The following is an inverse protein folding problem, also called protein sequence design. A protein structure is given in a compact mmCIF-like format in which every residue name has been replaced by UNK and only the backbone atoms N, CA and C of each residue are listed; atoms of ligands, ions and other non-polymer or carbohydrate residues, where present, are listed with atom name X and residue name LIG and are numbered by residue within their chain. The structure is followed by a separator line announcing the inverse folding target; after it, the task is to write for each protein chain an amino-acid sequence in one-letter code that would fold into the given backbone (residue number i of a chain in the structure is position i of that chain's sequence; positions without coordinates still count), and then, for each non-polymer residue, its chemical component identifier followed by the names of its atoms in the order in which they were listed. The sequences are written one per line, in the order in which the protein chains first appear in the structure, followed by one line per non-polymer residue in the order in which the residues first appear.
data_IF_567516780242
#
_entry.id   IF_567516780242
#
_cell.length_a   1.000
_cell.length_b   1.000
_cell.length_c   1.000
_cell.angle_alpha   90.00
_cell.angle_beta   90.00
_cell.angle_gamma   90.00
#
_symmetry.space_group_name_H-M   'P 1'
#
loop_
_entity.id
_entity.type
_entity.pdbx_description
1 polymer ?
#
# COMPACT_ATOMS: atom_id res chain seq x y z
N UNK A 1 -42.62 -27.34 -5.10
CA UNK A 1 -43.80 -25.98 -5.89
C UNK A 1 -43.64 -25.19 -4.71
N UNK A 2 -44.47 -25.20 -3.90
CA UNK A 2 -44.94 -23.87 -2.85
C UNK A 2 -43.54 -23.83 -1.97
N UNK A 3 -43.15 -25.02 -1.36
CA UNK A 3 -41.72 -24.62 -0.41
C UNK A 3 -40.55 -24.11 -0.56
N UNK A 4 -40.18 -24.51 -2.30
CA UNK A 4 -39.14 -23.82 -3.06
C UNK A 4 -39.52 -22.67 -3.21
N UNK A 5 -40.50 -21.97 -3.69
CA UNK A 5 -40.83 -20.36 -4.11
C UNK A 5 -40.82 -19.95 -2.74
N UNK A 6 -40.86 -20.06 -1.23
CA UNK A 6 -40.76 -19.92 -0.33
C UNK A 6 -39.45 -19.47 -0.02
N UNK A 7 -38.48 -20.60 0.02
CA UNK A 7 -36.72 -20.49 -0.18
C UNK A 7 -36.10 -19.65 -0.77
N UNK A 8 -36.90 -19.42 -2.09
CA UNK A 8 -36.01 -18.82 -3.18
C UNK A 8 -36.41 -17.23 -2.70
N UNK A 9 -37.41 -16.99 -2.29
CA UNK A 9 -38.15 -15.34 -1.74
C UNK A 9 -36.85 -15.32 -0.32
N UNK A 10 -36.79 -15.84 0.06
CA UNK A 10 -35.80 -16.34 1.55
C UNK A 10 -34.43 -16.15 1.70
N UNK A 11 -34.02 -16.63 0.08
CA UNK A 11 -33.03 -16.44 -0.10
C UNK A 11 -32.21 -15.16 -0.45
N UNK A 12 -33.51 -14.91 -1.43
CA UNK A 12 -33.07 -13.31 -1.84
C UNK A 12 -33.06 -12.19 -1.32
N UNK A 13 -33.86 -12.15 -0.06
CA UNK A 13 -34.34 -11.26 0.27
C UNK A 13 -33.28 -11.10 2.20
N UNK A 14 -32.76 -12.01 1.97
CA UNK A 14 -31.63 -12.33 3.10
C UNK A 14 -30.10 -11.76 2.34
N UNK A 15 -29.98 -12.38 0.89
CA UNK A 15 -28.97 -11.80 -0.15
C UNK A 15 -29.00 -10.05 -0.01
N UNK A 16 -30.08 -9.50 -0.13
CA UNK A 16 -30.46 -8.11 -0.50
C UNK A 16 -29.85 -7.34 0.87
N UNK A 17 -30.21 -8.15 2.26
CA UNK A 17 -29.85 -7.75 3.38
C UNK A 17 -28.14 -7.78 3.48
N UNK A 18 -27.20 -8.51 3.09
CA UNK A 18 -26.43 -8.88 2.97
C UNK A 18 -25.48 -8.10 2.16
N UNK A 19 -26.15 -7.46 1.34
CA UNK A 19 -25.84 -6.45 0.03
C UNK A 19 -25.71 -5.24 0.59
N UNK A 20 -26.81 -4.78 1.31
CA UNK A 20 -27.14 -3.75 1.64
C UNK A 20 -26.03 -3.45 3.26
N UNK A 21 -26.01 -4.49 3.87
CA UNK A 21 -24.86 -4.55 5.07
C UNK A 21 -23.30 -4.04 4.42
N UNK A 22 -23.16 -4.75 3.32
CA UNK A 22 -21.61 -4.30 2.58
C UNK A 22 -21.57 -3.30 2.29
N UNK A 23 -22.81 -2.74 1.32
CA UNK A 23 -22.38 -1.35 0.73
C UNK A 23 -22.88 -0.29 1.96
N UNK A 24 -23.25 -0.31 2.60
CA UNK A 24 -23.20 0.19 4.32
C UNK A 24 -22.20 0.28 5.36
N UNK A 25 -21.17 -0.82 5.08
CA UNK A 25 -20.35 -0.73 5.83
C UNK A 25 -20.64 -1.07 7.27
N UNK A 26 -21.81 -2.02 7.43
CA UNK A 26 -22.81 -2.42 8.91
C UNK A 26 -22.20 -3.77 9.10
N UNK A 27 -21.24 -4.53 8.30
CA UNK A 27 -20.69 -5.67 8.18
C UNK A 27 -20.22 -5.90 9.57
N UNK A 28 -19.11 -5.06 9.83
CA UNK A 28 -18.43 -5.18 11.60
C UNK A 28 -19.56 -5.01 12.37
N UNK A 29 -20.31 -3.80 11.93
CA UNK A 29 -21.16 -3.76 13.51
C UNK A 29 -22.09 -4.68 14.33
N UNK A 30 -22.98 -5.40 13.10
CA UNK A 30 -23.31 -6.39 13.02
C UNK A 30 -23.36 -7.74 12.71
N UNK A 31 -21.58 -8.19 12.99
CA UNK A 31 -21.32 -9.20 12.65
C UNK A 31 -21.83 -10.74 12.91
N UNK A 32 -22.43 -10.62 14.01
CA UNK A 32 -23.23 -11.75 14.44
C UNK A 32 -24.34 -11.77 13.63
N UNK A 33 -25.36 -10.81 13.27
CA UNK A 33 -26.48 -10.69 12.08
C UNK A 33 -25.61 -11.39 10.73
N UNK A 34 -24.79 -10.58 10.73
CA UNK A 34 -24.25 -11.21 8.98
C UNK A 34 -23.41 -12.66 9.04
N UNK A 35 -22.80 -12.84 10.24
CA UNK A 35 -22.44 -14.17 10.01
C UNK A 35 -23.75 -15.31 9.86
N UNK A 36 -24.66 -15.36 10.59
CA UNK A 36 -25.86 -15.95 10.60
C UNK A 36 -26.81 -15.88 9.12
N UNK A 37 -26.84 -14.65 8.69
CA UNK A 37 -27.66 -14.44 7.05
C UNK A 37 -27.03 -15.42 6.62
N UNK A 38 -25.44 -15.01 6.48
CA UNK A 38 -24.82 -15.94 5.54
C UNK A 38 -25.00 -17.63 5.82
N UNK A 39 -25.13 -18.37 7.10
CA UNK A 39 -24.92 -19.63 7.14
C UNK A 39 -26.55 -20.12 6.84
N UNK A 40 -27.49 -19.63 6.96
CA UNK A 40 -29.03 -19.33 6.21
C UNK A 40 -29.08 -19.68 5.08
N UNK A 41 -28.45 -18.13 3.96
CA UNK A 41 -28.01 -18.28 3.03
C UNK A 41 -27.49 -19.85 2.38
N UNK A 42 -26.72 -20.48 2.91
CA UNK A 42 -26.00 -21.54 2.27
C UNK A 42 -26.47 -22.89 2.97
N UNK A 43 -26.96 -22.95 3.50
CA UNK A 43 -27.47 -24.03 3.79
C UNK A 43 -29.49 -24.15 3.24
N UNK A 44 -30.02 -22.82 2.65
CA UNK A 44 -30.59 -23.12 1.30
C UNK A 44 -30.70 -23.05 0.62
N UNK A 45 -29.52 -22.72 -0.21
CA UNK A 45 -28.68 -22.84 -1.47
C UNK A 45 -27.93 -24.60 -1.36
N UNK A 46 -27.66 -25.12 -0.36
CA UNK A 46 -27.57 -26.79 -0.61
C UNK A 46 -29.16 -27.65 -0.43
N UNK A 47 -29.91 -26.73 -0.25
CA UNK A 47 -31.11 -27.43 -0.54
C UNK A 47 -31.66 -28.03 1.11
N UNK A 48 -31.02 -27.51 2.10
CA UNK A 48 -30.84 -27.88 3.39
C UNK A 48 -31.89 -27.31 4.24
N UNK A 49 -33.09 -27.61 5.16
CA UNK A 49 -34.72 -26.74 5.49
C UNK A 49 -33.69 -26.15 6.56
N UNK A 50 -34.51 -24.88 6.63
CA UNK A 50 -33.74 -23.83 8.09
C UNK A 50 -34.47 -24.82 9.34
N UNK A 51 -33.47 -24.87 10.52
CA UNK A 51 -34.30 -25.36 11.75
C UNK A 51 -35.61 -24.34 11.89
N UNK A 52 -36.33 -24.49 12.77
CA UNK A 52 -37.91 -23.90 13.02
C UNK A 52 -37.57 -22.68 13.92
N UNK A 53 -36.50 -22.26 14.94
CA UNK A 53 -36.27 -20.90 15.37
C UNK A 53 -34.93 -20.02 13.98
N UNK A 54 -34.83 -20.59 13.15
CA UNK A 54 -34.12 -19.94 12.59
C UNK A 54 -34.60 -19.62 11.11
N UNK A 55 -35.56 -19.60 11.10
CA UNK A 55 -36.98 -19.24 10.41
C UNK A 55 -37.21 -18.44 10.57
N UNK A 56 -38.09 -18.47 11.82
CA UNK A 56 -39.12 -17.60 12.67
C UNK A 56 -37.79 -16.15 12.43
N UNK A 57 -36.96 -16.16 13.03
CA UNK A 57 -35.88 -15.08 13.40
C UNK A 57 -35.63 -14.65 11.53
N UNK A 58 -35.22 -15.89 10.61
CA UNK A 58 -35.08 -15.38 9.10
C UNK A 58 -36.38 -14.21 8.71
N UNK A 59 -37.50 -15.20 8.85
CA UNK A 59 -39.14 -14.27 8.77
C UNK A 59 -39.55 -12.86 9.75
N UNK A 60 -38.74 -12.76 10.71
CA UNK A 60 -38.74 -11.49 11.35
C UNK A 60 -37.56 -10.69 11.16
N UNK A 61 -36.25 -11.07 10.55
CA UNK A 61 -35.78 -9.92 9.63
C UNK A 61 -36.18 -9.66 8.65
N UNK A 62 -37.36 -10.53 7.67
CA UNK A 62 -38.02 -9.95 6.97
C UNK A 62 -39.13 -9.02 6.69
N UNK A 63 -39.58 -8.95 8.11
CA UNK A 63 -40.86 -8.15 8.71
C UNK A 63 -39.69 -6.75 9.35
N UNK A 64 -38.84 -7.22 9.68
CA UNK A 64 -37.92 -5.73 10.86
C UNK A 64 -37.67 -5.19 9.63
N UNK A 65 -37.12 -5.30 8.42
CA UNK A 65 -36.62 -4.76 7.45
C UNK A 65 -35.24 -4.07 7.56
N UNK A 66 -34.94 -3.26 6.55
CA UNK A 66 -33.43 -3.01 6.73
C UNK A 66 -33.16 -1.93 8.03
N UNK A 67 -32.88 -2.37 9.29
CA UNK A 67 -32.25 -1.84 9.91
C UNK A 67 -30.94 -0.85 10.19
N UNK A 68 -30.92 0.34 10.68
CA UNK A 68 -29.59 0.91 10.91
C UNK A 68 -29.11 0.74 12.12
N UNK A 69 -28.02 0.65 12.46
CA UNK A 69 -27.64 0.81 13.61
C UNK A 69 -27.49 2.17 14.07
N UNK A 70 -28.30 2.62 15.19
CA UNK A 70 -28.43 4.11 15.79
C UNK A 70 -26.98 4.02 16.45
N UNK A 71 -26.11 4.80 15.45
CA UNK A 71 -25.13 5.40 17.06
C UNK A 71 -25.15 6.28 17.85
N UNK A 72 -24.82 6.36 19.18
CA UNK A 72 -25.49 7.22 20.05
C UNK A 72 -24.62 8.58 19.56
N UNK A 73 -25.94 9.21 20.18
CA UNK A 73 -25.49 10.75 19.79
C UNK A 73 -24.62 11.15 20.44
N UNK A 74 -23.50 10.69 21.48
CA UNK A 74 -22.17 11.80 21.53
C UNK A 74 -21.26 11.05 20.86
N UNK A 75 -21.39 9.89 19.63
CA UNK A 75 -20.67 9.52 18.89
C UNK A 75 -21.07 9.73 17.37
N UNK A 76 -21.96 10.05 16.81
CA UNK A 76 -22.71 10.37 15.92
C UNK A 76 -21.87 11.24 15.06
N UNK A 77 -21.14 12.03 15.21
CA UNK A 77 -20.58 12.83 14.72
C UNK A 77 -19.48 12.63 13.99
N UNK A 78 -18.53 11.75 14.83
CA UNK A 78 -17.27 10.76 14.40
C UNK A 78 -17.77 9.37 13.51
N UNK A 79 -18.82 9.13 13.73
CA UNK A 79 -19.34 7.95 13.18
C UNK A 79 -19.79 8.20 11.52
N UNK A 80 -20.32 9.49 11.96
CA UNK A 80 -20.77 10.07 10.31
C UNK A 80 -19.56 10.34 9.49
N UNK A 81 -18.29 10.80 10.12
CA UNK A 81 -16.94 11.42 9.29
C UNK A 81 -16.30 10.19 8.86
N UNK A 82 -16.21 8.93 9.50
CA UNK A 82 -15.97 7.62 9.88
C UNK A 82 -16.72 7.16 8.18
N UNK A 83 -17.75 7.02 8.49
CA UNK A 83 -18.97 6.42 7.00
C UNK A 83 -18.62 7.59 5.84
N UNK A 84 -18.79 8.63 6.23
CA UNK A 84 -17.94 9.44 4.40
C UNK A 84 -16.59 8.43 4.12
N UNK A 85 -15.41 8.50 4.94
CA UNK A 85 -14.05 8.18 4.38
C UNK A 85 -13.91 6.90 4.00
N UNK A 86 -14.94 5.89 4.39
CA UNK A 86 -15.47 4.24 3.88
C UNK A 86 -15.88 4.43 2.86
N UNK A 87 -16.54 5.41 2.41
CA UNK A 87 -17.51 5.41 0.65
C UNK A 87 -15.87 5.97 -0.30
N UNK A 88 -14.90 6.51 0.50
CA UNK A 88 -14.00 7.24 -0.78
C UNK A 88 -13.09 6.14 -1.35
N UNK A 89 -12.75 6.12 -2.34
CA UNK A 89 -11.98 5.46 -2.82
C UNK A 89 -10.80 5.01 -2.65
N UNK A 90 -9.63 6.15 -2.27
CA UNK A 90 -8.62 6.60 -1.81
C UNK A 90 -7.99 6.18 -0.28
N UNK A 91 -9.61 6.21 0.30
CA UNK A 91 -9.60 5.74 1.65
C UNK A 91 -9.02 3.51 1.85
N UNK A 92 -9.27 3.46 0.71
CA UNK A 92 -9.31 1.41 0.74
C UNK A 92 -8.40 1.14 1.88
N UNK A 93 -7.16 1.56 2.11
CA UNK A 93 -6.24 0.60 2.83
C UNK A 93 -6.75 0.79 4.55
N UNK A 94 -7.08 2.48 4.75
CA UNK A 94 -7.62 2.58 6.62
C UNK A 94 -8.89 1.67 6.62
N UNK A 95 -9.99 1.12 5.33
CA UNK A 95 -11.29 0.60 5.88
C UNK A 95 -11.56 -0.34 6.62
N UNK A 96 -10.41 -0.87 6.91
CA UNK A 96 -10.55 -2.21 7.85
C UNK A 96 -10.55 -1.43 9.18
N UNK A 97 -9.22 -0.61 9.89
CA UNK A 97 -9.53 -0.08 11.04
C UNK A 97 -10.43 0.87 11.22
N UNK A 98 -10.64 1.99 9.96
CA UNK A 98 -11.82 2.92 10.72
C UNK A 98 -13.36 2.46 10.41
N UNK A 99 -13.21 1.21 9.96
CA UNK A 99 -14.30 0.43 9.62
C UNK A 99 -14.85 -0.54 11.21
N UNK A 100 -13.55 -0.91 11.75
CA UNK A 100 -13.47 -0.85 13.00
C UNK A 100 -14.16 0.21 14.08
N UNK A 101 -12.96 0.74 14.11
CA UNK A 101 -13.31 2.05 14.88
C UNK A 101 -15.05 2.83 14.99
N UNK A 102 -15.58 2.56 13.78
CA UNK A 102 -17.12 3.07 12.91
C UNK A 102 -18.05 2.16 13.97
N UNK A 103 -17.51 0.78 14.18
CA UNK A 103 -18.24 -0.31 14.51
C UNK A 103 -18.32 -0.20 15.97
N UNK A 104 -16.79 0.09 17.21
CA UNK A 104 -17.04 0.63 18.04
C UNK A 104 -18.06 1.39 18.61
N UNK A 105 -17.61 2.70 18.07
CA UNK A 105 -18.74 3.82 17.98
C UNK A 105 -20.12 3.76 18.03
N UNK A 106 -20.47 2.88 17.37
CA UNK A 106 -21.78 2.55 16.93
C UNK A 106 -22.67 1.28 17.38
N UNK A 107 -21.75 0.52 18.40
CA UNK A 107 -21.99 0.24 19.32
C UNK A 107 -21.78 1.21 21.43
N UNK A 108 -21.42 2.09 21.14
CA UNK A 108 -21.12 3.12 21.96
C UNK A 108 -20.26 3.07 23.34
N UNK A 109 -19.21 2.61 22.62
CA UNK A 109 -17.99 2.25 22.92
C UNK A 109 -17.30 3.37 23.05
N UNK A 110 -16.39 4.14 23.84
CA UNK A 110 -15.09 5.46 23.51
C UNK A 110 -14.08 4.67 22.99
N UNK A 111 -13.37 5.35 22.04
CA UNK A 111 -11.60 5.27 21.43
C UNK A 111 -10.63 5.83 22.38
N UNK A 112 -9.91 4.98 22.98
CA UNK A 112 -9.18 5.78 23.45
C UNK A 112 -7.82 6.71 22.92
N UNK A 113 -7.34 7.59 23.75
CA UNK A 113 -6.74 9.27 23.26
C UNK A 113 -6.05 8.72 21.71
N UNK A 114 -5.11 7.49 21.92
CA UNK A 114 -4.17 7.01 21.02
C UNK A 114 -5.13 6.56 19.64
N UNK A 115 -6.10 5.72 19.82
CA UNK A 115 -7.11 5.47 18.83
C UNK A 115 -7.45 6.37 18.44
N UNK A 116 -8.68 7.63 18.83
CA UNK A 116 -8.98 8.96 18.66
C UNK A 116 -7.80 9.44 17.71
N UNK A 117 -6.71 10.21 17.88
CA UNK A 117 -5.03 10.60 17.70
C UNK A 117 -5.09 9.62 16.23
N UNK A 118 -5.07 8.80 16.11
CA UNK A 118 -5.11 7.74 14.97
C UNK A 118 -5.88 7.77 14.28
N UNK A 119 -7.27 7.80 14.51
CA UNK A 119 -8.59 7.60 13.73
C UNK A 119 -8.35 9.29 13.12
N UNK A 120 -8.20 10.44 13.68
CA UNK A 120 -8.41 11.63 13.07
C UNK A 120 -7.31 11.65 12.18
N UNK A 121 -6.33 10.91 12.15
CA UNK A 121 -5.02 11.50 11.23
C UNK A 121 -5.32 10.14 10.08
N UNK A 122 -5.82 9.38 9.99
CA UNK A 122 -6.45 8.34 8.66
C UNK A 122 -7.71 9.60 8.43
N UNK A 123 -8.53 10.00 8.95
CA UNK A 123 -9.66 10.95 8.45
C UNK A 123 -8.99 11.85 7.50
N UNK A 124 -8.20 12.79 8.38
CA UNK A 124 -7.62 13.85 7.62
C UNK A 124 -6.56 13.28 6.65
N UNK A 125 -6.14 12.26 6.61
CA UNK A 125 -5.73 11.83 5.17
C UNK A 125 -6.52 11.52 4.07
N UNK A 126 -7.45 10.81 4.41
CA UNK A 126 -9.05 10.71 3.30
C UNK A 126 -9.92 11.96 3.16
N UNK A 127 -9.79 12.57 3.80
CA UNK A 127 -10.10 13.97 3.67
C UNK A 127 -9.53 14.72 2.29
N UNK A 128 -8.05 14.67 2.57
CA UNK A 128 -7.11 15.51 1.60
C UNK A 128 -6.60 15.12 0.42
N UNK A 129 -7.24 13.62 -0.09
CA UNK A 129 -7.09 12.74 -1.05
C UNK A 129 -6.06 12.94 -1.68
N UNK A 130 -6.22 11.58 -2.57
CA UNK A 130 -4.71 11.57 -3.32
C UNK A 130 -3.29 12.67 -2.91
N UNK A 131 -2.16 11.48 -2.89
CA UNK A 131 -1.49 12.48 -2.98
C UNK A 131 -0.89 12.80 -4.33
N UNK A 132 -0.51 13.81 -3.93
CA UNK A 132 -0.08 15.03 -5.58
C UNK A 132 1.38 14.96 -5.34
N UNK A 133 2.11 14.37 -6.25
CA UNK A 133 3.58 14.52 -6.06
C UNK A 133 4.06 16.04 -6.67
N UNK A 134 4.87 16.94 -5.97
CA UNK A 134 5.59 17.70 -6.33
C UNK A 134 6.63 17.70 -7.52
N UNK A 135 6.81 18.80 -8.50
CA UNK A 135 8.22 18.42 -9.41
C UNK A 135 8.95 18.46 -9.20
N UNK A 136 9.34 18.88 -8.22
CA UNK A 136 10.93 18.06 -7.14
C UNK A 136 10.63 16.65 -6.86
N UNK A 137 9.73 16.05 -6.33
CA UNK A 137 9.20 14.81 -6.01
C UNK A 137 9.30 13.76 -7.17
N UNK A 138 8.71 14.29 -8.24
CA UNK A 138 9.04 13.77 -9.96
C UNK A 138 10.48 13.33 -9.97
N UNK A 139 11.25 14.28 -9.69
CA UNK A 139 12.30 14.13 -10.62
C UNK A 139 13.10 13.44 -9.57
N UNK A 140 12.28 13.24 -8.15
CA UNK A 140 13.14 12.50 -7.34
C UNK A 140 12.83 10.71 -7.13
N UNK A 141 11.60 10.70 -8.31
CA UNK A 141 11.24 9.68 -8.78
C UNK A 141 11.62 9.28 -10.00
N UNK A 142 12.02 9.77 -10.55
CA UNK A 142 13.26 9.80 -12.01
C UNK A 142 14.47 8.88 -11.46
N UNK A 143 15.10 9.69 -10.25
CA UNK A 143 16.43 9.07 -9.94
C UNK A 143 16.21 8.13 -9.32
N UNK A 144 15.06 7.72 -8.31
CA UNK A 144 15.22 6.20 -7.34
C UNK A 144 14.66 5.47 -8.34
N UNK A 145 14.23 5.52 -9.94
CA UNK A 145 13.78 4.66 -11.16
C UNK A 145 15.23 3.98 -11.56
N UNK A 146 16.06 5.10 -12.23
CA UNK A 146 17.25 4.85 -11.94
C UNK A 146 18.06 3.43 -11.25
N UNK A 147 17.83 4.30 -10.28
CA UNK A 147 19.07 3.87 -8.81
C UNK A 147 18.20 2.41 -8.26
N UNK A 148 17.43 1.73 -8.99
CA UNK A 148 16.30 0.85 -8.28
C UNK A 148 17.15 -0.87 -8.68
N UNK A 149 17.99 -0.46 -9.76
CA UNK A 149 18.82 -1.92 -10.44
C UNK A 149 20.60 -1.87 -9.61
N UNK A 150 20.22 -0.77 -8.52
CA UNK A 150 21.41 -0.62 -7.74
C UNK A 150 21.56 -1.93 -6.08
N UNK A 151 20.00 -2.61 -6.24
CA UNK A 151 19.58 -3.48 -5.12
C UNK A 151 19.64 -4.91 -5.32
N UNK A 152 19.45 -6.32 -4.73
CA UNK A 152 19.15 -7.41 -5.38
C UNK A 152 17.74 -7.90 -5.23
N UNK A 153 17.43 -8.99 -5.04
CA UNK A 153 16.21 -9.18 -5.14
C UNK A 153 16.18 -9.75 -2.90
N UNK A 154 16.91 -9.83 -2.85
CA UNK A 154 16.84 -10.70 -1.56
C UNK A 154 16.90 -9.33 -0.70
N UNK A 155 17.52 -8.10 -1.12
CA UNK A 155 17.71 -7.10 -0.60
C UNK A 155 16.41 -6.12 -0.16
N UNK A 156 15.64 -6.44 -1.30
CA UNK A 156 13.92 -5.77 -1.57
C UNK A 156 13.08 -7.21 -0.57
N UNK A 157 13.35 -8.35 -0.37
CA UNK A 157 12.56 -9.03 0.31
C UNK A 157 12.81 -8.95 1.74
N UNK A 158 13.80 -8.58 1.93
CA UNK A 158 13.94 -7.73 3.93
C UNK A 158 13.36 -6.39 3.35
N UNK A 159 12.81 -5.64 2.86
CA UNK A 159 12.46 -4.09 2.75
C UNK A 159 11.34 -4.12 1.94
N UNK A 160 10.08 -4.71 2.57
CA UNK A 160 8.73 -5.30 1.86
C UNK A 160 8.34 -3.77 1.37
N UNK A 161 8.03 -3.24 2.13
CA UNK A 161 7.61 -1.36 1.91
C UNK A 161 8.27 -0.69 1.17
N UNK A 162 9.80 -1.17 0.89
CA UNK A 162 11.04 -0.05 0.03
C UNK A 162 10.11 -0.66 -1.56
N UNK A 163 9.86 -2.06 -1.85
CA UNK A 163 9.53 -3.26 -2.81
C UNK A 163 8.93 -2.66 -3.27
N UNK A 164 7.43 -2.08 -2.43
CA UNK A 164 6.23 -2.19 -2.90
C UNK A 164 6.44 -0.12 -3.40
N UNK A 165 7.13 0.47 -2.66
CA UNK A 165 7.35 2.24 -3.31
C UNK A 165 7.83 1.97 -4.34
N UNK A 166 9.41 1.32 -4.82
CA UNK A 166 9.61 1.24 -5.97
C UNK A 166 8.62 0.78 -6.92
N UNK A 167 7.74 0.14 -6.76
CA UNK A 167 7.24 -0.64 -7.92
C UNK A 167 5.85 0.50 -8.45
N UNK A 168 5.20 1.00 -7.05
CA UNK A 168 4.55 2.34 -7.17
C UNK A 168 5.04 3.31 -7.60
N UNK A 169 6.39 4.01 -7.80
CA UNK A 169 6.67 4.79 -8.40
C UNK A 169 7.09 4.52 -9.58
N UNK A 170 7.28 3.19 -10.74
CA UNK A 170 7.37 2.91 -11.78
C UNK A 170 6.42 3.35 -12.43
N UNK A 171 4.82 2.24 -11.64
CA UNK A 171 3.60 2.59 -12.24
C UNK A 171 2.97 4.31 -12.36
N UNK A 172 3.58 4.79 -11.34
CA UNK A 172 2.98 6.58 -11.67
C UNK A 172 4.15 6.79 -12.59
N UNK A 173 5.13 6.85 -13.09
CA UNK A 173 5.69 7.49 -14.14
C UNK A 173 5.43 7.06 -15.28
N UNK A 174 4.59 5.74 -15.34
CA UNK A 174 4.30 4.89 -16.55
C UNK A 174 3.25 5.15 -16.96
N UNK A 175 2.02 5.37 -16.10
CA UNK A 175 0.67 5.27 -16.24
C UNK A 175 0.30 6.35 -15.43
N UNK A 176 0.90 7.60 -14.74
CA UNK A 176 0.47 8.14 -13.51
C UNK A 176 -0.41 7.62 -12.47
N UNK A 177 -0.25 6.57 -12.12
CA UNK A 177 -1.48 6.00 -10.77
C UNK A 177 -0.99 6.35 -9.74
N UNK A 178 -1.95 7.60 -9.24
CA UNK A 178 -1.61 7.67 -7.62
C UNK A 178 -1.41 6.73 -6.71
N UNK A 179 -0.80 6.66 -5.91
CA UNK A 179 0.26 6.60 -4.85
C UNK A 179 0.48 7.55 -3.19
N UNK A 180 1.11 6.39 -2.54
CA UNK A 180 0.67 7.65 -1.36
C UNK A 180 2.25 8.01 -1.07
N UNK A 181 1.77 8.99 -0.54
CA UNK A 181 3.55 9.78 0.32
C UNK A 181 4.58 9.24 1.10
N UNK A 182 4.12 8.38 1.84
CA UNK A 182 4.79 7.51 3.06
C UNK A 182 5.97 6.24 2.26
N UNK A 183 5.34 5.69 0.84
CA UNK A 183 5.97 4.78 -0.05
C UNK A 183 6.71 5.76 -0.72
N UNK A 184 6.76 6.80 -1.43
CA UNK A 184 7.46 7.21 -1.72
C UNK A 184 9.08 7.62 -0.89
N UNK A 185 8.56 8.23 0.41
CA UNK A 185 9.34 9.19 1.81
C UNK A 185 10.29 7.44 2.15
N UNK A 186 9.98 6.26 2.46
CA UNK A 186 10.40 5.18 2.36
C UNK A 186 11.39 4.85 1.45
N UNK A 187 11.12 4.94 -0.08
CA UNK A 187 12.20 4.88 -0.84
C UNK A 187 13.18 5.67 -1.25
N UNK A 188 12.81 6.87 -1.08
CA UNK A 188 13.51 7.91 -0.87
C UNK A 188 14.66 7.93 0.05
N UNK A 189 13.75 7.95 1.17
CA UNK A 189 15.09 7.39 2.32
C UNK A 189 16.03 6.24 2.16
N UNK A 190 15.86 5.58 1.57
CA UNK A 190 16.82 4.27 1.63
C UNK A 190 17.68 4.51 0.55
N UNK A 191 17.21 5.48 -0.74
CA UNK A 191 18.24 5.25 -1.97
C UNK A 191 18.68 6.68 -1.93
N UNK A 192 18.73 7.21 -0.49
CA UNK A 192 18.93 8.71 -0.85
C UNK A 192 20.87 8.55 -1.07
N UNK A 193 21.20 7.73 -0.05
CA UNK A 193 23.16 7.33 -0.57
C UNK A 193 23.35 7.66 -1.82
N UNK A 194 22.58 6.51 -2.47
CA UNK A 194 23.08 6.14 -4.25
C UNK A 194 22.80 7.27 -4.97
N UNK A 195 21.76 8.11 -4.63
CA UNK A 195 21.16 9.35 -5.47
C UNK A 195 22.46 10.40 -5.28
N UNK A 196 22.39 10.03 -3.83
CA UNK A 196 23.68 11.48 -3.92
C UNK A 196 25.43 11.00 -4.28
N UNK A 197 25.45 9.74 -4.58
CA UNK A 197 26.67 8.97 -5.08
C UNK A 197 26.60 9.26 -7.18
N UNK A 198 25.19 9.77 -7.49
CA UNK A 198 25.45 10.17 -8.83
C UNK A 198 25.12 11.90 -8.78
N UNK A 199 24.70 12.41 -8.27
CA UNK A 199 24.08 13.67 -8.29
C UNK A 199 25.45 14.33 -7.25
N UNK A 200 26.67 14.03 -6.77
CA UNK A 200 27.99 14.37 -5.86
C UNK A 200 29.03 13.43 -6.27
N UNK A 201 29.06 13.16 -7.63
CA UNK A 201 29.65 11.66 -7.92
C UNK A 201 31.13 11.90 -7.27
N UNK A 202 31.79 10.83 -7.05
CA UNK A 202 33.33 11.03 -6.12
C UNK A 202 34.25 10.87 -7.49
N UNK A 203 34.05 10.59 -8.84
CA UNK A 203 34.93 11.12 -10.11
C UNK A 203 34.13 11.63 -10.97
N UNK A 204 35.39 12.61 -11.77
CA UNK A 204 34.74 13.55 -12.67
C UNK A 204 34.74 12.48 -14.09
N UNK A 205 34.73 12.61 -14.81
CA UNK A 205 35.24 12.67 -16.26
C UNK A 205 36.34 12.60 -16.30
N UNK A 206 37.23 12.09 -16.57
CA UNK A 206 39.21 12.46 -16.81
C UNK A 206 39.60 12.04 -15.52
N UNK A 207 39.15 12.00 -14.55
CA UNK A 207 39.66 11.48 -13.32
C UNK A 207 40.62 10.06 -13.17
N UNK A 208 42.06 10.54 -13.13
CA UNK A 208 42.79 9.57 -12.63
C UNK A 208 42.05 8.61 -11.35
N UNK A 209 41.87 7.47 -11.55
CA UNK A 209 41.76 6.49 -10.34
C UNK A 209 42.66 5.05 -10.57
N UNK A 210 42.57 4.51 -9.04
CA UNK A 210 43.33 3.02 -9.09
C UNK A 210 41.42 2.12 -9.53
N UNK A 211 41.85 0.56 -9.93
CA UNK A 211 40.89 0.15 -9.87
C UNK A 211 41.89 -1.35 -9.49
N UNK A 212 40.74 -2.28 -8.74
CA UNK A 212 41.61 -3.84 -9.15
C UNK A 212 40.97 -4.51 -10.25
N UNK A 213 42.31 -4.98 -11.00
CA UNK A 213 42.49 -6.35 -12.18
C UNK A 213 42.90 -7.15 -11.63
N UNK A 214 42.94 -8.41 -11.69
CA UNK A 214 43.80 -9.66 -11.55
C UNK A 214 44.36 -9.60 -9.55
N UNK A 215 43.36 -9.13 -9.19
CA UNK A 215 43.86 -8.69 -7.49
C UNK A 215 45.32 -7.55 -7.47
N UNK A 216 45.44 -7.26 -8.35
CA UNK A 216 46.77 -5.99 -8.40
C UNK A 216 45.70 -4.47 -8.88
N UNK A 217 46.33 -3.72 -8.09
CA UNK A 217 45.91 -2.47 -8.36
C UNK A 217 46.65 -1.74 -9.90
N UNK A 218 45.95 -1.35 -10.61
CA UNK A 218 45.98 -0.56 -11.88
C UNK A 218 45.57 0.72 -12.28
N UNK A 219 46.13 1.88 -12.61
CA UNK A 219 45.99 2.78 -12.91
C UNK A 219 44.99 3.17 -14.06
N UNK A 220 43.93 3.72 -13.81
CA UNK A 220 43.13 4.11 -15.19
C UNK A 220 42.13 5.26 -14.80
N UNK A 221 41.42 5.46 -16.00
CA UNK A 221 40.95 7.09 -16.09
C UNK A 221 39.52 6.90 -16.31
N UNK A 222 38.38 7.62 -15.75
CA UNK A 222 37.47 7.44 -15.73
C UNK A 222 37.29 8.02 -17.16
N UNK A 223 35.87 7.23 -17.91
CA UNK A 223 35.62 7.86 -19.30
C UNK A 223 33.96 8.46 -19.12
N UNK A 224 33.16 7.92 -18.12
CA UNK A 224 31.53 8.20 -18.57
C UNK A 224 31.53 9.48 -17.03
N UNK A 225 30.24 9.84 -16.69
CA UNK A 225 29.77 9.97 -15.55
C UNK A 225 29.07 8.60 -14.82
N UNK A 226 28.95 8.99 -13.78
CA UNK A 226 27.80 8.08 -12.66
C UNK A 226 27.03 7.67 -13.60
N UNK A 227 27.01 6.01 -13.60
CA UNK A 227 25.49 5.67 -13.93
C UNK A 227 25.18 4.12 -13.24
N UNK A 228 23.78 4.09 -13.14
CA UNK A 228 23.34 2.34 -12.35
C UNK A 228 23.74 1.26 -13.20
N UNK A 229 24.44 0.19 -12.39
CA UNK A 229 24.72 -1.32 -13.11
C UNK A 229 23.45 -2.06 -12.75
N UNK A 230 22.75 -2.57 -13.59
CA UNK A 230 22.15 -4.12 -13.26
C UNK A 230 23.02 -5.38 -12.64
N UNK A 231 23.93 -5.03 -13.64
CA UNK A 231 24.63 -6.41 -13.56
C UNK A 231 26.29 -6.17 -12.37
N UNK A 232 26.55 -4.97 -11.81
CA UNK A 232 26.40 -4.79 -11.07
C UNK A 232 26.33 -4.33 -9.31
N UNK A 233 25.07 -3.79 -9.33
CA UNK A 233 24.33 -3.52 -8.55
C UNK A 233 24.55 -1.81 -7.56
N UNK A 234 25.39 -1.51 -8.48
CA UNK A 234 25.68 -0.53 -7.78
C UNK A 234 25.61 1.15 -8.69
N UNK A 235 26.41 2.11 -8.08
CA UNK A 235 26.70 2.97 -9.39
C UNK A 235 28.37 3.11 -9.47
N UNK A 236 28.40 2.95 -11.06
CA UNK A 236 29.35 2.88 -11.49
C UNK A 236 29.68 3.90 -12.78
N UNK A 237 31.54 3.33 -13.24
CA UNK A 237 31.84 4.44 -13.99
C UNK A 237 32.74 3.02 -15.10
N UNK A 238 32.43 3.63 -16.65
CA UNK A 238 33.59 3.38 -17.64
C UNK A 238 34.55 3.80 -17.00
N UNK A 239 35.66 2.93 -17.22
CA UNK A 239 36.97 3.08 -16.61
C UNK A 239 38.38 2.42 -17.80
N UNK A 240 39.06 3.24 -18.37
CA UNK A 240 39.88 3.01 -19.40
C UNK A 240 41.08 2.30 -18.52
N UNK A 241 41.48 1.17 -18.46
CA UNK A 241 42.43 0.48 -17.83
C UNK A 241 43.33 -0.29 -18.90
N UNK A 242 45.02 -0.22 -19.15
CA UNK A 242 44.88 -0.96 -20.13
C UNK A 242 44.39 -1.44 -21.66
N UNK A 243 44.40 -0.18 -22.30
CA UNK A 243 43.56 0.61 -23.29
C UNK A 243 42.15 -0.65 -23.59
N UNK A 244 41.78 -0.72 -22.79
CA UNK A 244 40.26 -1.33 -22.42
C UNK A 244 38.80 -0.73 -21.69
N UNK A 245 38.02 -0.27 -22.06
CA UNK A 245 37.84 0.46 -21.17
C UNK A 245 36.52 -0.97 -20.40
N UNK A 246 36.55 -0.90 -18.84
CA UNK A 246 35.50 -1.96 -18.15
C UNK A 246 34.47 -0.90 -17.22
N UNK A 247 33.67 -1.61 -17.10
CA UNK A 247 32.84 -1.60 -15.75
C UNK A 247 33.16 -1.43 -14.54
N UNK A 248 32.97 -0.23 -13.53
CA UNK A 248 33.54 -0.03 -12.29
C UNK A 248 32.33 0.13 -11.59
N UNK A 249 32.00 -0.47 -10.20
CA UNK A 249 31.24 0.06 -9.21
C UNK A 249 32.45 0.87 -8.58
N UNK A 250 31.82 2.05 -7.24
CA UNK A 250 32.02 2.92 -7.13
C UNK A 250 33.06 2.48 -5.82
N UNK A 251 32.87 1.52 -5.39
CA UNK A 251 33.22 0.49 -4.19
C UNK A 251 34.54 0.22 -4.50
N UNK A 252 35.21 -0.22 -5.89
CA UNK A 252 36.55 -0.78 -6.25
C UNK A 252 37.11 0.28 -7.29
N UNK A 253 37.00 1.77 -6.57
CA UNK A 253 37.42 2.08 -7.32
C UNK A 253 38.29 3.21 -6.02
N UNK A 254 39.46 3.51 -6.65
CA UNK A 254 40.40 4.44 -5.23
C UNK A 254 40.67 5.64 -6.23
N UNK A 255 40.42 7.22 -5.23
CA UNK A 255 41.26 8.40 -5.93
C UNK A 255 42.83 7.85 -5.49
N UNK A 256 43.68 8.62 -6.48
CA UNK A 256 45.30 8.69 -6.43
C UNK A 256 45.24 9.56 -5.23
N UNK A 257 45.70 9.20 -3.86
CA UNK A 257 46.53 10.45 -2.74
C UNK A 257 47.10 11.22 -3.78
N UNK A 258 46.98 12.53 -3.62
CA UNK A 258 47.56 14.24 -3.65
C UNK A 258 49.07 13.57 -2.81
N UNK A 259 50.34 13.43 -3.42
CA UNK A 259 51.52 13.37 -3.11
C UNK A 259 51.69 14.73 -3.19
#
# INVERSE_FOLDING_TARGET
MAREKKNDMRIRVLQERIGWMVDNHQVKVQQKTFNFINDCVYRLRKGKGLTPGQRRWADSIIEEGLQKVECPAKNRKLFNRIEAALKMVHASHNHNILGEFGAKLARGWDLSEKQLSWCEAMLAEAEAGPWVPTEEEVETMRHLNNVRFSRNTYWYGGSPRVAEGMARISEFLEEGTPFRKYLFDAAAKSFNNRIKEINTPRFQIGDKCFTRKNQEWKMGFVMSAPYTCKQLRSVCYDVLVDGMTEKKGTDSLKKQRRS
#
